data_IF_061233035696
#
_entry.id   IF_061233035696
#
_cell.length_a   1.000
_cell.length_b   1.000
_cell.length_c   1.000
_cell.angle_alpha   90.00
_cell.angle_beta   90.00
_cell.angle_gamma   90.00
#
_symmetry.space_group_name_H-M   'P 1'
#
loop_
_entity.id
_entity.type
_entity.pdbx_description
1 polymer ?
#
# COMPACT_ATOMS: atom_id res chain seq x y z
N UNK A 1 -38.34 16.40 20.18
CA UNK A 1 -38.76 16.87 18.84
C UNK A 1 -38.70 15.97 17.36
N UNK A 2 -38.77 16.33 16.19
CA UNK A 2 -39.02 15.33 15.01
C UNK A 2 -38.54 16.20 13.99
N UNK A 3 -37.47 15.70 13.53
CA UNK A 3 -36.07 16.73 12.23
C UNK A 3 -36.36 15.33 11.03
N UNK A 4 -35.63 16.14 10.09
CA UNK A 4 -34.70 14.93 9.29
C UNK A 4 -33.52 15.24 9.81
N UNK A 5 -32.63 14.16 9.72
CA UNK A 5 -31.22 14.08 9.64
C UNK A 5 -30.39 12.80 8.68
N UNK A 6 -29.63 12.98 7.52
CA UNK A 6 -28.65 12.18 7.15
C UNK A 6 -29.76 11.17 6.13
N UNK A 7 -30.74 12.01 5.41
CA UNK A 7 -31.55 11.36 4.59
C UNK A 7 -33.10 10.80 4.86
N UNK A 8 -33.30 11.08 6.62
CA UNK A 8 -34.13 10.19 6.68
C UNK A 8 -34.78 10.94 8.39
N UNK A 9 -35.82 10.87 8.62
CA UNK A 9 -36.70 11.01 9.92
C UNK A 9 -35.54 10.60 11.26
N UNK A 10 -35.25 11.71 12.08
CA UNK A 10 -35.04 11.28 13.51
C UNK A 10 -36.05 12.14 14.29
N UNK A 11 -35.71 11.63 15.45
CA UNK A 11 -36.31 11.45 17.28
C UNK A 11 -35.55 12.06 17.77
N UNK A 12 -35.67 13.71 18.20
CA UNK A 12 -34.60 14.02 19.47
C UNK A 12 -35.04 14.07 20.30
N UNK A 13 -34.30 13.93 21.53
CA UNK A 13 -34.93 13.84 22.97
C UNK A 13 -33.65 14.33 23.61
N UNK A 14 -33.71 16.19 24.51
CA UNK A 14 -33.07 16.83 24.69
C UNK A 14 -33.36 16.90 26.34
N UNK A 15 -32.36 16.78 27.27
CA UNK A 15 -33.18 17.69 28.75
C UNK A 15 -31.88 17.98 29.57
N UNK A 16 -31.51 18.78 30.69
CA UNK A 16 -30.71 19.55 31.27
C UNK A 16 -31.28 18.46 32.65
N UNK A 17 -30.07 17.41 33.05
CA UNK A 17 -29.67 16.59 33.86
C UNK A 17 -29.50 17.42 35.18
N UNK A 18 -30.66 17.86 36.27
CA UNK A 18 -30.35 18.81 37.76
C UNK A 18 -29.39 17.40 38.09
N UNK A 19 -27.66 18.13 38.25
CA UNK A 19 -26.65 17.49 38.87
C UNK A 19 -26.74 17.45 40.37
N UNK A 20 -26.46 16.69 40.52
CA UNK A 20 -26.67 16.35 42.66
C UNK A 20 -25.67 17.42 42.81
N UNK A 21 -25.52 18.15 43.89
CA UNK A 21 -25.21 18.84 44.68
C UNK A 21 -23.48 18.77 44.76
N UNK A 22 -23.52 17.49 44.95
CA UNK A 22 -21.99 16.88 45.25
C UNK A 22 -21.33 15.82 43.90
N UNK A 23 -21.94 16.26 42.52
CA UNK A 23 -21.80 15.58 41.33
C UNK A 23 -20.08 16.03 41.12
N UNK A 24 -19.53 15.15 40.59
CA UNK A 24 -18.27 15.47 40.28
C UNK A 24 -18.34 16.89 38.94
N UNK A 25 -17.37 17.44 38.90
CA UNK A 25 -17.51 18.73 37.60
C UNK A 25 -16.84 18.29 36.49
N UNK A 26 -16.87 17.04 36.25
CA UNK A 26 -17.05 16.20 35.28
C UNK A 26 -18.23 15.62 34.73
N UNK A 27 -19.15 16.21 35.17
CA UNK A 27 -20.94 15.07 34.65
C UNK A 27 -21.06 16.17 33.95
N UNK A 28 -21.96 15.81 32.99
CA UNK A 28 -22.58 16.80 31.74
C UNK A 28 -23.90 17.33 32.41
N UNK A 29 -24.24 17.99 31.93
CA UNK A 29 -25.39 18.83 32.07
C UNK A 29 -26.43 18.70 31.34
N UNK A 30 -25.95 18.55 30.41
CA UNK A 30 -26.62 18.79 28.49
C UNK A 30 -26.54 16.77 28.37
N UNK A 31 -27.67 16.64 28.09
CA UNK A 31 -27.56 15.14 27.33
C UNK A 31 -28.81 15.09 26.15
N UNK A 32 -28.46 14.98 24.55
CA UNK A 32 -29.29 14.84 23.79
C UNK A 32 -28.97 13.50 23.13
N UNK A 33 -29.77 12.92 22.76
CA UNK A 33 -30.38 11.31 22.29
C UNK A 33 -30.79 11.90 20.60
N UNK A 34 -30.63 10.80 20.18
CA UNK A 34 -31.29 10.95 18.74
C UNK A 34 -31.10 9.67 18.73
N UNK A 35 -33.10 9.29 17.79
CA UNK A 35 -32.77 7.80 17.17
C UNK A 35 -33.61 7.95 15.83
N UNK A 36 -32.94 7.20 14.55
CA UNK A 36 -32.97 8.00 13.29
C UNK A 36 -32.66 6.72 12.51
N UNK A 37 -32.78 7.27 11.00
CA UNK A 37 -32.44 6.24 9.64
C UNK A 37 -31.77 7.51 8.93
N UNK A 38 -30.71 6.61 8.82
CA UNK A 38 -29.62 7.11 7.69
C UNK A 38 -29.97 6.09 6.30
N UNK A 39 -29.61 7.17 5.55
CA UNK A 39 -29.76 6.72 4.12
C UNK A 39 -28.56 6.90 3.53
N UNK A 40 -27.90 6.01 2.43
CA UNK A 40 -27.07 6.19 1.88
C UNK A 40 -26.83 7.32 0.98
N UNK A 41 -27.61 7.87 0.30
CA UNK A 41 -27.93 9.39 -0.50
C UNK A 41 -27.57 10.24 0.89
N UNK A 42 -28.32 10.34 2.42
CA UNK A 42 -28.21 11.42 3.02
C UNK A 42 -26.76 11.40 3.80
N UNK A 43 -26.06 10.19 4.05
CA UNK A 43 -24.85 10.02 3.89
C UNK A 43 -23.76 10.25 3.12
N UNK A 44 -23.98 10.72 1.44
CA UNK A 44 -23.11 11.19 0.58
C UNK A 44 -23.64 13.03 0.44
N UNK A 45 -24.77 13.13 0.78
CA UNK A 45 -24.82 14.84 0.75
C UNK A 45 -24.38 15.36 1.79
N UNK A 46 -23.96 14.98 2.90
CA UNK A 46 -23.18 15.61 3.86
C UNK A 46 -21.89 15.75 4.30
N UNK A 47 -21.05 16.85 3.50
CA UNK A 47 -19.72 16.78 3.67
C UNK A 47 -18.99 17.07 4.67
N UNK A 48 -19.78 17.48 5.67
CA UNK A 48 -19.58 16.93 7.49
C UNK A 48 -18.48 15.79 7.70
N UNK A 49 -19.03 15.20 6.97
CA UNK A 49 -18.53 13.14 6.83
C UNK A 49 -17.35 13.02 6.53
N UNK A 50 -17.08 13.88 5.52
CA UNK A 50 -15.72 14.23 5.07
C UNK A 50 -15.32 12.35 4.55
N UNK A 51 -14.28 11.49 4.71
CA UNK A 51 -13.88 10.74 4.33
C UNK A 51 -15.39 9.58 3.97
N UNK A 52 -16.50 9.43 4.80
CA UNK A 52 -17.11 8.63 5.05
C UNK A 52 -18.45 8.93 4.18
N UNK A 53 -18.70 10.35 3.86
CA UNK A 53 -20.04 10.66 2.68
C UNK A 53 -18.59 10.28 1.53
N UNK A 54 -17.81 10.21 0.96
CA UNK A 54 -17.03 9.49 -0.31
C UNK A 54 -17.06 7.83 0.02
N UNK A 55 -17.34 7.00 1.21
CA UNK A 55 -17.36 5.23 1.31
C UNK A 55 -18.83 5.28 0.86
N UNK A 56 -19.84 6.18 1.73
CA UNK A 56 -21.03 6.13 1.35
C UNK A 56 -21.75 6.04 -0.32
N UNK A 57 -20.72 6.67 -0.76
CA UNK A 57 -21.11 6.14 -2.40
C UNK A 57 -21.25 4.91 -2.96
N UNK A 58 -20.54 4.21 -2.36
CA UNK A 58 -20.70 2.82 -2.35
C UNK A 58 -21.30 2.35 -1.53
N UNK A 59 -22.60 2.89 -1.73
CA UNK A 59 -23.58 2.23 0.10
C UNK A 59 -24.79 2.20 -0.35
N UNK A 60 -25.90 1.63 -0.62
CA UNK A 60 -27.52 1.19 -1.17
C UNK A 60 -28.24 0.80 0.21
N UNK A 61 -29.20 1.51 0.16
CA UNK A 61 -30.38 1.79 1.40
C UNK A 61 -30.44 2.67 2.40
N UNK A 62 -30.57 2.00 3.71
CA UNK A 62 -30.74 2.37 4.67
C UNK A 62 -30.91 1.94 6.10
N UNK A 63 -30.07 2.46 6.96
CA UNK A 63 -29.82 1.64 8.52
C UNK A 63 -30.03 2.69 9.67
N UNK A 64 -31.04 2.14 10.46
CA UNK A 64 -31.42 2.82 11.93
C UNK A 64 -29.86 3.25 12.59
N UNK A 65 -30.00 4.36 13.57
CA UNK A 65 -28.88 4.86 13.89
C UNK A 65 -29.81 4.83 15.51
N UNK A 66 -28.33 5.03 16.70
CA UNK A 66 -28.64 6.44 17.72
C UNK A 66 -27.92 6.69 18.15
N UNK A 67 -27.72 8.00 18.41
CA UNK A 67 -26.78 8.83 18.83
C UNK A 67 -26.99 9.49 20.31
N UNK A 68 -26.04 9.55 21.22
CA UNK A 68 -25.58 10.43 22.06
C UNK A 68 -24.77 11.29 21.86
N UNK A 69 -25.10 12.62 22.47
CA UNK A 69 -24.58 13.84 22.65
C UNK A 69 -24.37 14.33 23.86
N UNK A 70 -23.31 14.37 24.39
CA UNK A 70 -23.24 15.37 25.78
C UNK A 70 -21.82 15.79 26.03
N UNK A 71 -21.95 16.76 27.03
CA UNK A 71 -20.92 17.82 26.94
C UNK A 71 -19.78 17.93 28.41
N UNK A 72 -18.49 17.29 28.16
CA UNK A 72 -17.51 17.25 29.60
C UNK A 72 -16.83 18.43 29.28
N UNK A 73 -17.03 19.29 30.02
CA UNK A 73 -16.02 20.71 30.19
C UNK A 73 -15.97 21.52 28.72
N UNK A 74 -17.45 21.68 28.58
CA UNK A 74 -17.69 22.17 26.89
C UNK A 74 -17.59 21.67 25.95
N UNK A 75 -16.30 20.54 26.03
CA UNK A 75 -15.88 19.62 24.92
C UNK A 75 -17.24 18.34 24.67
N UNK A 76 -17.88 18.78 23.40
CA UNK A 76 -18.58 17.58 22.90
C UNK A 76 -18.36 15.90 22.71
N UNK A 77 -18.79 15.36 23.69
CA UNK A 77 -18.73 13.74 23.74
C UNK A 77 -20.15 13.18 22.90
N UNK A 78 -19.22 12.44 22.02
CA UNK A 78 -20.46 11.99 21.04
C UNK A 78 -20.38 10.13 20.95
N UNK A 79 -21.48 9.49 20.87
CA UNK A 79 -21.88 8.24 20.58
C UNK A 79 -22.60 8.09 19.57
N UNK A 80 -22.45 6.78 18.87
CA UNK A 80 -23.03 6.67 17.79
C UNK A 80 -23.12 5.31 17.80
N UNK A 81 -24.73 4.33 17.31
CA UNK A 81 -24.41 2.61 17.61
C UNK A 81 -25.59 2.61 16.32
N UNK A 82 -24.73 2.08 15.51
CA UNK A 82 -25.75 1.39 14.32
C UNK A 82 -25.41 -0.26 14.20
N UNK A 83 -26.62 -0.60 13.47
CA UNK A 83 -26.01 -2.77 12.92
C UNK A 83 -25.72 -2.77 11.56
N UNK A 84 -25.94 -0.87 10.83
CA UNK A 84 -25.45 -0.94 9.33
C UNK A 84 -26.59 -2.14 8.82
N UNK A 85 -27.91 -2.99 9.41
CA UNK A 85 -28.93 -3.52 8.63
C UNK A 85 -30.01 -3.30 7.77
N UNK A 86 -29.99 -3.08 6.67
CA UNK A 86 -30.85 -2.50 5.97
C UNK A 86 -29.63 -1.50 4.53
N UNK A 87 -28.36 -1.71 5.19
CA UNK A 87 -27.14 -1.00 4.23
C UNK A 87 -26.62 -1.89 3.57
N UNK A 88 -26.76 -2.03 2.03
CA UNK A 88 -25.99 -3.07 1.77
C UNK A 88 -24.09 -1.58 1.30
N UNK A 89 -23.20 -2.44 1.27
CA UNK A 89 -21.52 -1.71 1.15
C UNK A 89 -20.97 -2.44 0.20
N UNK A 90 -20.76 -1.84 -0.88
CA UNK A 90 -20.06 -2.53 -2.21
C UNK A 90 -18.57 -2.14 -1.74
N UNK A 91 -18.07 -2.85 -0.74
CA UNK A 91 -16.25 -2.15 -0.71
C UNK A 91 -15.68 -3.92 -0.31
N UNK A 92 -14.61 -3.76 -0.52
CA UNK A 92 -13.73 -4.92 -0.46
C UNK A 92 -13.76 -5.24 0.54
N UNK A 93 -13.44 -7.16 0.76
CA UNK A 93 -13.18 -7.47 2.18
C UNK A 93 -11.93 -6.87 2.83
N UNK A 94 -12.65 -7.19 4.79
CA UNK A 94 -13.41 -7.37 5.29
C UNK A 94 -15.29 -6.55 5.34
N UNK A 95 -15.11 -5.45 4.81
CA UNK A 95 -16.11 -4.61 5.11
C UNK A 95 -17.69 -4.44 3.85
N UNK A 96 -17.01 -5.38 2.99
CA UNK A 96 -18.29 -5.44 2.12
C UNK A 96 -19.49 -6.41 2.63
N UNK A 97 -20.57 -5.92 2.48
CA UNK A 97 -21.77 -6.56 3.10
C UNK A 97 -23.03 -6.39 2.11
N UNK A 98 -24.17 -7.36 2.18
CA UNK A 98 -25.24 -7.26 1.48
C UNK A 98 -26.05 -6.34 2.59
N UNK A 99 -27.36 -5.99 2.04
CA UNK A 99 -28.21 -5.41 3.06
C UNK A 99 -28.70 -5.77 4.10
N UNK A 100 -28.84 -7.71 3.98
CA UNK A 100 -30.03 -8.18 5.04
C UNK A 100 -28.91 -8.47 6.49
N UNK A 101 -27.63 -8.51 5.83
CA UNK A 101 -26.63 -9.10 7.02
C UNK A 101 -26.63 -7.66 7.93
N UNK A 102 -25.80 -8.05 9.14
CA UNK A 102 -25.71 -7.01 10.35
C UNK A 102 -24.53 -6.77 10.47
N UNK A 103 -23.89 -6.06 10.26
CA UNK A 103 -22.28 -5.38 10.84
C UNK A 103 -22.72 -4.25 11.67
N UNK A 104 -22.24 -4.60 13.24
CA UNK A 104 -22.20 -3.65 14.38
C UNK A 104 -21.01 -3.13 14.72
N UNK A 105 -21.64 -1.62 14.09
CA UNK A 105 -20.85 -0.55 13.99
C UNK A 105 -20.90 0.24 15.33
N UNK A 106 -19.94 0.80 16.20
CA UNK A 106 -20.09 1.72 17.38
C UNK A 106 -18.94 2.49 17.13
N UNK A 107 -19.48 4.00 17.22
CA UNK A 107 -18.40 5.23 17.39
C UNK A 107 -18.43 5.55 18.58
N UNK A 108 -17.35 6.19 19.19
CA UNK A 108 -17.05 6.78 20.86
C UNK A 108 -16.11 8.12 20.36
N UNK A 109 -16.41 9.27 20.79
CA UNK A 109 -15.44 9.85 20.84
C UNK A 109 -15.65 11.02 22.14
N UNK A 110 -14.71 10.79 23.37
CA UNK A 110 -14.80 11.09 24.51
C UNK A 110 -13.13 11.89 24.49
N UNK A 111 -13.28 13.11 25.90
CA UNK A 111 -12.54 13.63 26.29
C UNK A 111 -11.44 12.49 27.31
N UNK A 112 -10.10 12.70 26.71
CA UNK A 112 -9.05 11.50 27.37
C UNK A 112 -8.73 11.28 28.38
N UNK A 113 -8.51 10.42 29.31
CA UNK A 113 -8.81 10.32 30.65
C UNK A 113 -7.76 11.06 31.40
N UNK A 114 -6.22 11.45 30.16
CA UNK A 114 -5.70 12.08 30.47
C UNK A 114 -5.46 13.50 30.88
N UNK A 115 -6.48 14.06 30.17
CA UNK A 115 -6.96 15.01 29.88
C UNK A 115 -7.76 15.66 31.27
N UNK A 116 -8.59 14.52 32.09
CA UNK A 116 -9.61 14.60 32.84
C UNK A 116 -8.44 14.42 33.97
N UNK A 117 -7.45 14.11 34.47
CA UNK A 117 -6.62 14.08 35.75
C UNK A 117 -5.59 14.76 36.05
N UNK A 118 -5.16 15.70 34.69
CA UNK A 118 -4.24 17.16 35.06
C UNK A 118 -4.81 17.95 35.47
N UNK A 119 -6.41 17.96 34.95
CA UNK A 119 -7.14 19.36 35.74
C UNK A 119 -7.74 19.12 36.89
N UNK A 120 -8.13 17.82 37.86
CA UNK A 120 -8.28 17.46 38.88
C UNK A 120 -6.74 18.25 39.73
N UNK A 121 -6.17 18.06 39.24
CA UNK A 121 -5.19 18.06 40.15
C UNK A 121 -4.44 19.73 39.93
N UNK A 122 -5.11 20.93 39.35
CA UNK A 122 -5.08 22.08 39.33
C UNK A 122 -5.64 22.88 40.06
N UNK A 123 -5.90 23.39 41.45
CA UNK A 123 -6.34 24.33 41.70
C UNK A 123 -6.41 25.60 41.37
N UNK A 124 -6.26 26.08 39.99
CA UNK A 124 -6.65 27.36 40.07
C UNK A 124 -5.79 28.45 39.77
N UNK A 125 -4.55 27.96 40.44
CA UNK A 125 -3.13 28.64 39.81
C UNK A 125 -1.99 28.20 38.96
N UNK A 126 -2.41 29.11 37.41
CA UNK A 126 -0.94 28.90 36.94
C UNK A 126 -1.29 28.27 35.25
N UNK A 127 -0.54 28.63 33.99
CA UNK A 127 -0.09 28.34 32.84
C UNK A 127 -0.17 27.00 32.44
N UNK A 128 0.03 25.91 33.25
CA UNK A 128 0.33 24.74 32.87
C UNK A 128 -0.91 23.94 33.03
N UNK A 129 -2.05 24.36 32.11
CA UNK A 129 -3.35 23.13 31.73
C UNK A 129 -2.93 22.20 31.17
N UNK A 130 -2.94 21.09 31.34
CA UNK A 130 -2.65 20.04 30.56
C UNK A 130 -2.89 20.27 29.14
N UNK A 131 -2.71 19.51 28.06
CA UNK A 131 -3.28 19.64 26.67
C UNK A 131 -4.45 18.76 26.32
N UNK A 132 -5.55 19.38 25.95
CA UNK A 132 -6.76 19.24 26.02
C UNK A 132 -6.69 17.79 24.87
N UNK A 133 -7.05 16.85 25.24
CA UNK A 133 -6.82 15.47 24.44
C UNK A 133 -8.42 14.59 23.98
N UNK A 134 -8.72 14.07 23.16
CA UNK A 134 -9.40 13.32 22.88
C UNK A 134 -9.36 12.22 22.30
N UNK A 135 -10.39 10.99 22.85
CA UNK A 135 -10.07 9.50 22.05
C UNK A 135 -11.41 9.27 21.14
N UNK A 136 -10.74 9.13 19.94
CA UNK A 136 -11.91 8.30 18.93
C UNK A 136 -12.03 6.70 19.03
N UNK A 137 -12.75 6.60 19.40
CA UNK A 137 -13.12 4.43 19.14
C UNK A 137 -14.08 4.32 18.18
N UNK A 138 -13.44 3.56 17.01
CA UNK A 138 -14.54 2.62 16.22
C UNK A 138 -14.62 1.21 16.15
N UNK A 139 -15.17 0.61 16.69
CA UNK A 139 -15.53 -0.95 17.00
C UNK A 139 -16.71 -1.67 15.42
N UNK A 140 -16.05 -1.87 14.91
CA UNK A 140 -16.70 -2.86 13.92
C UNK A 140 -17.40 -4.81 14.24
N UNK A 141 -17.49 -4.52 15.76
CA UNK A 141 -17.52 -6.35 16.07
C UNK A 141 -16.37 -6.93 15.62
N UNK A 142 -17.04 -8.29 15.44
CA UNK A 142 -15.68 -9.17 14.72
C UNK A 142 -14.89 -8.69 13.96
N UNK A 143 -15.44 -7.90 12.75
CA UNK A 143 -14.21 -7.56 11.59
C UNK A 143 -12.60 -6.69 12.55
N UNK A 144 -13.12 -5.61 13.45
CA UNK A 144 -11.85 -4.99 14.07
C UNK A 144 -12.41 -3.75 14.94
N UNK A 145 -11.23 -2.46 15.18
CA UNK A 145 -11.50 -1.74 15.85
C UNK A 145 -10.59 -1.18 15.62
N UNK A 146 -10.77 0.22 15.95
CA UNK A 146 -9.84 1.61 15.63
C UNK A 146 -9.82 2.43 16.63
N UNK A 147 -9.14 2.90 17.45
CA UNK A 147 -8.78 3.73 18.29
C UNK A 147 -7.85 4.72 18.26
N UNK A 148 -8.04 6.27 18.56
CA UNK A 148 -6.83 7.27 18.36
C UNK A 148 -6.88 8.47 19.01
N UNK A 149 -5.96 8.89 20.33
CA UNK A 149 -5.36 9.65 21.10
C UNK A 149 -5.15 10.75 20.30
N UNK A 150 -6.12 12.09 20.28
CA UNK A 150 -5.54 13.55 19.31
C UNK A 150 -5.72 14.29 20.49
N UNK A 151 -4.68 15.30 19.93
CA UNK A 151 -4.31 16.62 20.78
C UNK A 151 -5.91 17.51 20.02
N UNK A 152 -5.95 18.23 20.87
CA UNK A 152 -7.11 19.39 20.32
C UNK A 152 -6.84 20.68 20.42
N UNK A 153 -5.51 20.90 21.45
CA UNK A 153 -5.26 22.36 21.65
C UNK A 153 -4.83 23.43 20.32
N UNK A 154 -5.02 22.60 19.12
CA UNK A 154 -4.49 23.69 17.85
C UNK A 154 -5.83 23.74 17.25
N UNK A 155 -5.50 24.34 16.21
CA UNK A 155 -6.72 25.03 15.20
C UNK A 155 -7.25 23.52 14.78
N UNK A 156 -6.75 22.48 14.62
CA UNK A 156 -7.25 21.28 13.95
C UNK A 156 -6.66 20.00 14.95
N UNK A 157 -7.41 18.77 15.07
CA UNK A 157 -7.45 17.81 15.87
C UNK A 157 -5.86 17.49 15.04
N UNK A 158 -4.82 16.77 16.01
CA UNK A 158 -3.98 16.42 15.43
C UNK A 158 -3.88 14.63 16.52
N UNK A 159 -3.25 13.56 15.46
CA UNK A 159 -3.43 12.52 16.24
C UNK A 159 -1.97 12.24 16.47
N UNK A 160 -2.05 11.82 18.12
CA UNK A 160 -0.64 11.46 19.09
C UNK A 160 -0.54 10.01 18.34
N UNK A 161 -1.42 9.22 18.87
CA UNK A 161 -1.09 7.75 18.74
C UNK A 161 -2.66 6.73 18.55
N UNK A 162 -2.47 5.70 18.09
CA UNK A 162 -3.70 5.35 17.22
C UNK A 162 -3.30 3.85 17.51
N UNK A 163 -4.23 2.86 17.76
CA UNK A 163 -4.48 1.40 17.53
C UNK A 163 -5.23 0.84 16.41
N UNK A 164 -5.08 -0.08 15.71
CA UNK A 164 -6.15 -0.50 14.55
C UNK A 164 -5.86 -2.03 14.89
N UNK A 165 -7.52 -2.81 14.99
CA UNK A 165 -7.00 -4.19 15.13
C UNK A 165 -8.29 -4.71 13.68
N UNK A 166 -7.84 -5.80 12.88
CA UNK A 166 -8.62 -6.21 11.97
C UNK A 166 -8.69 -7.84 11.92
N UNK A 167 -9.50 -8.14 11.65
CA UNK A 167 -9.66 -9.87 12.30
C UNK A 167 -8.86 -10.33 13.41
N UNK A 168 -8.47 -9.45 14.31
CA UNK A 168 -8.01 -10.24 15.28
C UNK A 168 -8.85 -11.29 16.39
N UNK A 169 -8.69 -12.28 16.61
CA UNK A 169 -9.32 -13.35 17.36
C UNK A 169 -9.91 -12.87 18.84
N UNK A 170 -10.74 -13.73 19.59
CA UNK A 170 -11.41 -12.74 20.61
C UNK A 170 -10.12 -12.87 21.86
N UNK A 171 -10.33 -11.39 22.18
CA UNK A 171 -9.60 -11.06 23.22
C UNK A 171 -7.75 -10.86 22.65
N UNK A 172 -7.79 -10.98 21.34
CA UNK A 172 -6.31 -10.06 20.95
C UNK A 172 -6.90 -8.46 20.61
N UNK A 173 -6.32 -7.21 20.90
CA UNK A 173 -5.93 -6.41 20.28
C UNK A 173 -4.76 -5.74 19.89
N UNK A 174 -4.75 -4.83 19.14
CA UNK A 174 -3.63 -4.05 18.72
C UNK A 174 -3.52 -3.06 20.19
N UNK A 175 -2.40 -3.40 20.36
CA UNK A 175 -1.13 -2.38 21.79
C UNK A 175 -1.57 -0.65 21.16
N UNK A 176 -1.82 -0.37 22.04
CA UNK A 176 -1.69 1.17 21.89
C UNK A 176 -0.05 1.84 22.01
N UNK A 177 0.44 1.87 20.84
CA UNK A 177 1.71 2.73 20.73
C UNK A 177 2.07 3.96 21.71
N UNK A 178 2.95 4.20 22.33
CA UNK A 178 3.52 5.29 22.96
C UNK A 178 3.28 6.66 22.20
N UNK A 179 3.85 6.29 20.75
CA UNK A 179 3.30 7.44 19.35
C UNK A 179 3.73 6.78 18.48
N UNK A 180 2.54 7.56 17.33
CA UNK A 180 2.10 7.13 15.99
C UNK A 180 1.15 5.88 16.02
N UNK A 181 0.98 5.47 15.30
CA UNK A 181 -0.27 4.16 14.56
C UNK A 181 0.11 3.20 14.74
N UNK A 182 -0.49 2.11 15.49
CA UNK A 182 0.43 0.79 15.23
C UNK A 182 -1.29 -0.33 14.55
N UNK A 183 -1.12 -0.85 13.56
CA UNK A 183 -1.83 -1.78 12.93
C UNK A 183 -1.46 -2.52 13.10
N UNK A 184 -2.81 -3.88 13.89
CA UNK A 184 -2.29 -5.66 13.52
C UNK A 184 -3.21 -6.09 12.75
N UNK A 185 -3.44 -6.80 11.63
CA UNK A 185 -4.45 -7.30 11.06
C UNK A 185 -4.07 -8.89 10.39
N UNK A 186 -4.87 -9.25 10.59
CA UNK A 186 -5.06 -11.01 10.12
C UNK A 186 -6.37 -11.23 10.28
N UNK A 187 -6.47 -11.53 8.44
CA UNK A 187 -6.83 -11.73 7.41
C UNK A 187 -6.76 -13.19 6.56
N UNK A 188 -8.23 -13.78 6.43
CA UNK A 188 -7.99 -14.75 5.41
C UNK A 188 -7.55 -14.40 3.49
N UNK A 189 -8.13 -13.08 3.30
CA UNK A 189 -7.73 -12.57 1.84
C UNK A 189 -7.62 -10.70 2.34
N UNK A 190 -6.78 -10.20 1.70
CA UNK A 190 -6.52 -8.62 1.61
C UNK A 190 -6.08 -8.61 0.54
N UNK A 191 -6.63 -7.65 -0.26
CA UNK A 191 -6.88 -7.01 -1.40
C UNK A 191 -6.62 -5.58 -1.00
N UNK A 192 -5.33 -5.49 -1.05
CA UNK A 192 -4.83 -4.00 -1.17
C UNK A 192 -4.79 -2.92 -2.40
N UNK A 193 -4.82 -3.52 -3.76
CA UNK A 193 -5.40 -2.84 -4.85
C UNK A 193 -6.05 -2.78 -4.92
N UNK A 194 -7.60 -3.31 -4.41
CA UNK A 194 -9.33 -3.08 -4.27
C UNK A 194 -9.01 -1.77 -3.25
N UNK A 195 -8.49 -1.57 -2.20
CA UNK A 195 -8.69 -0.95 -1.18
C UNK A 195 -7.77 0.25 -1.83
N UNK A 196 -6.83 0.07 -1.82
CA UNK A 196 -6.27 1.49 -2.71
C UNK A 196 -7.06 2.31 -4.05
N UNK A 197 -7.58 1.41 -4.61
CA UNK A 197 -8.53 1.86 -5.48
C UNK A 197 -9.95 2.86 -5.12
N UNK A 198 -10.21 1.95 -3.94
CA UNK A 198 -11.45 2.39 -3.10
C UNK A 198 -11.06 4.06 -2.28
N UNK A 199 -9.90 4.34 -1.47
CA UNK A 199 -9.23 5.27 -0.80
C UNK A 199 -8.89 6.43 -2.07
N UNK A 200 -8.24 6.03 -2.98
CA UNK A 200 -8.01 7.32 -3.76
C UNK A 200 -8.99 7.90 -4.54
N UNK A 201 -10.73 7.43 -5.02
CA UNK A 201 -11.19 7.82 -5.43
C UNK A 201 -12.47 8.50 -4.25
N UNK A 202 -12.06 7.92 -2.86
CA UNK A 202 -12.39 8.59 -1.49
C UNK A 202 -11.76 9.85 -1.63
N UNK A 203 -10.33 10.17 -1.76
CA UNK A 203 -9.36 11.18 -1.55
C UNK A 203 -9.45 12.04 -2.53
N UNK A 204 -10.11 11.68 -3.80
CA UNK A 204 -9.66 12.57 -4.88
C UNK A 204 -11.32 13.47 -4.60
N UNK A 205 -10.51 15.05 -4.59
CA UNK A 205 -11.79 16.24 -4.49
C UNK A 205 -11.94 16.40 -6.07
N UNK A 206 -13.51 16.52 -6.40
CA UNK A 206 -14.22 17.03 -7.55
C UNK A 206 -12.82 18.01 -7.89
N UNK A 207 -12.67 17.97 -9.20
CA UNK A 207 -12.37 19.37 -9.55
C UNK A 207 -13.28 20.97 -8.86
N UNK A 208 -13.25 20.93 -7.89
CA UNK A 208 -13.57 22.37 -7.36
C UNK A 208 -12.64 23.47 -8.38
N UNK A 209 -13.85 24.22 -9.17
CA UNK A 209 -13.46 25.25 -9.66
C UNK A 209 -12.00 26.05 -9.33
N UNK A 210 -10.81 26.29 -9.74
CA UNK A 210 -9.84 27.01 -9.71
C UNK A 210 -10.24 28.42 -9.07
N UNK A 211 -10.38 28.39 -8.07
CA UNK A 211 -9.86 29.60 -6.75
C UNK A 211 -10.22 29.60 -5.65
N UNK A 212 -8.97 29.74 -4.90
CA UNK A 212 -8.34 29.56 -3.30
C UNK A 212 -8.44 28.29 -2.56
N UNK A 213 -7.97 27.22 -3.09
CA UNK A 213 -8.21 25.75 -2.85
C UNK A 213 -7.01 25.03 -2.81
N UNK A 214 -5.60 25.53 -2.61
CA UNK A 214 -4.56 24.52 -2.74
C UNK A 214 -4.20 24.39 -1.52
N UNK A 215 -4.45 25.46 -0.26
CA UNK A 215 -3.58 25.09 0.67
C UNK A 215 -4.76 24.02 1.50
N UNK A 216 -5.38 23.94 1.23
CA UNK A 216 -7.06 23.47 2.50
C UNK A 216 -6.57 22.24 1.92
N UNK A 217 -6.57 21.88 0.82
CA UNK A 217 -6.15 20.04 -0.04
C UNK A 217 -5.15 19.90 0.67
N UNK A 218 -3.74 20.50 0.96
CA UNK A 218 -2.75 19.91 1.16
C UNK A 218 -2.87 19.64 3.01
N UNK A 219 -3.52 20.78 3.45
CA UNK A 219 -3.89 20.39 4.64
C UNK A 219 -4.46 19.45 4.87
N UNK A 220 -5.80 18.70 4.53
CA UNK A 220 -6.29 17.96 3.95
C UNK A 220 -5.72 16.41 4.11
N UNK A 221 -4.87 16.34 2.89
CA UNK A 221 -3.82 15.69 2.68
C UNK A 221 -2.69 14.97 3.77
N UNK A 222 -2.42 15.90 4.53
CA UNK A 222 -1.34 15.57 5.82
C UNK A 222 -1.67 15.37 7.31
N UNK A 223 -3.67 15.74 7.40
CA UNK A 223 -4.28 15.08 8.32
C UNK A 223 -4.29 13.68 8.36
N UNK A 224 -4.60 13.60 6.70
CA UNK A 224 -4.90 11.97 6.31
C UNK A 224 -4.26 11.07 6.85
N UNK A 225 -2.57 11.76 6.82
CA UNK A 225 -1.40 10.18 7.05
C UNK A 225 -1.15 10.62 8.46
N UNK A 226 -2.10 11.47 9.29
CA UNK A 226 -1.70 11.40 10.68
C UNK A 226 -2.52 9.73 11.26
N UNK A 227 -3.53 9.76 10.60
CA UNK A 227 -4.19 8.38 10.78
C UNK A 227 -3.69 7.48 10.25
N UNK A 228 -3.05 7.12 9.51
CA UNK A 228 -2.37 6.01 8.73
C UNK A 228 -0.94 5.44 9.90
N UNK A 229 -0.87 3.81 9.88
CA UNK A 229 -0.22 3.36 10.62
C UNK A 229 1.27 3.78 9.84
N UNK A 230 2.29 4.01 11.61
CA UNK A 230 3.35 3.99 11.44
C UNK A 230 4.07 2.84 11.63
N UNK A 231 3.41 1.66 12.15
CA UNK A 231 4.03 0.13 12.30
C UNK A 231 2.53 -0.56 12.00
N UNK A 232 3.17 -1.67 11.09
CA UNK A 232 2.13 -2.58 10.66
C UNK A 232 2.80 -3.61 10.94
N UNK A 233 1.50 -4.64 11.73
CA UNK A 233 1.77 -6.32 11.73
C UNK A 233 0.64 -7.20 10.74
N UNK A 234 1.31 -7.66 10.00
CA UNK A 234 0.02 -8.53 8.84
C UNK A 234 0.49 -9.52 8.85
N UNK A 235 -0.77 -10.81 9.11
CA UNK A 235 -1.52 -12.06 8.53
C UNK A 235 -2.03 -11.91 7.65
N UNK A 236 -2.18 -12.90 6.77
CA UNK A 236 -2.99 -12.93 5.46
C UNK A 236 -2.47 -14.58 5.01
N UNK A 237 -3.83 -15.25 4.43
CA UNK A 237 -3.82 -16.49 3.78
C UNK A 237 -3.41 -16.03 1.91
N UNK A 238 -4.08 -15.29 1.90
CA UNK A 238 -3.49 -14.73 0.22
C UNK A 238 -3.73 -12.96 0.20
N UNK A 239 -2.83 -12.16 0.26
CA UNK A 239 -2.31 -10.83 -0.34
C UNK A 239 -2.30 -10.38 -1.42
N UNK A 240 -2.76 -9.76 -2.15
CA UNK A 240 -2.68 -9.13 -3.24
C UNK A 240 -2.19 -7.57 -3.03
N UNK A 241 -1.18 -7.41 -3.94
CA UNK A 241 -0.75 -6.07 -3.90
C UNK A 241 -0.41 -6.29 -5.86
N UNK A 242 -0.08 -4.78 -6.14
CA UNK A 242 -0.05 -4.78 -7.70
C UNK A 242 -0.60 -5.83 -8.67
N UNK A 243 -1.54 -6.16 -8.62
CA UNK A 243 -2.10 -7.25 -9.48
C UNK A 243 -1.90 -8.81 -8.83
N UNK A 244 -0.62 -9.12 -8.03
CA UNK A 244 0.11 -10.40 -7.57
C UNK A 244 -0.51 -10.58 -6.45
N UNK A 245 -0.90 -12.14 -5.76
CA UNK A 245 -1.20 -12.50 -4.84
C UNK A 245 -0.19 -13.63 -4.62
N UNK A 246 0.10 -13.13 -3.07
CA UNK A 246 1.29 -14.10 -2.37
C UNK A 246 0.49 -14.50 -1.40
N UNK A 247 1.17 -15.73 -0.98
CA UNK A 247 0.25 -16.85 -0.05
C UNK A 247 1.02 -16.92 1.35
N UNK A 248 0.17 -17.27 1.93
CA UNK A 248 0.72 -17.39 3.57
C UNK A 248 1.55 -16.83 4.38
N UNK A 249 1.46 -15.02 3.81
CA UNK A 249 2.03 -13.68 4.58
C UNK A 249 1.93 -13.73 5.82
N UNK A 250 2.88 -13.43 6.03
CA UNK A 250 3.66 -12.45 7.86
C UNK A 250 4.63 -11.71 7.48
N UNK A 251 4.22 -10.58 7.60
CA UNK A 251 5.05 -9.18 7.45
C UNK A 251 4.53 -8.17 8.64
N UNK A 252 6.04 -7.40 8.83
CA UNK A 252 6.53 -6.41 9.51
C UNK A 252 6.39 -5.43 9.32
N UNK A 253 6.05 -4.18 9.05
CA UNK A 253 6.32 -3.18 8.25
C UNK A 253 6.80 -1.36 9.30
N UNK A 254 7.36 -0.88 9.36
CA UNK A 254 7.44 0.45 9.66
C UNK A 254 7.72 1.79 8.78
N UNK A 255 6.87 2.86 9.38
CA UNK A 255 7.03 3.87 8.08
C UNK A 255 7.57 4.75 9.21
N UNK A 256 8.76 5.91 8.29
CA UNK A 256 9.43 6.93 8.99
C UNK A 256 8.93 7.66 7.91
N UNK A 257 8.97 8.74 7.85
CA UNK A 257 8.19 9.49 6.76
C UNK A 257 7.67 8.96 5.84
N UNK A 258 8.64 9.36 4.51
CA UNK A 258 8.45 8.85 3.29
C UNK A 258 9.04 7.41 3.15
N UNK A 259 9.57 6.49 4.42
CA UNK A 259 10.17 5.73 3.79
C UNK A 259 9.66 4.15 4.68
N UNK A 260 9.15 3.18 4.02
CA UNK A 260 8.86 1.80 4.11
C UNK A 260 9.82 1.08 5.01
N UNK A 261 10.48 0.12 5.40
CA UNK A 261 10.74 -0.66 6.12
C UNK A 261 10.24 -1.82 6.32
N UNK A 262 9.92 -3.03 5.81
CA UNK A 262 9.56 -4.39 5.77
C UNK A 262 10.17 -5.63 5.95
N UNK A 263 10.06 -6.40 6.94
CA UNK A 263 10.37 -7.74 6.68
C UNK A 263 9.25 -8.69 6.22
N UNK A 264 8.86 -9.88 5.19
CA UNK A 264 8.24 -9.88 4.39
C UNK A 264 8.51 -11.53 4.32
N UNK A 265 8.04 -12.28 4.80
CA UNK A 265 7.47 -13.75 4.65
C UNK A 265 6.56 -14.21 3.74
N UNK A 266 6.30 -15.00 3.03
CA UNK A 266 5.54 -15.49 1.85
C UNK A 266 6.19 -16.85 1.42
N UNK A 267 4.91 -17.74 0.82
CA UNK A 267 5.53 -18.76 -0.49
C UNK A 267 6.25 -17.94 -1.22
N UNK A 268 6.00 -16.98 -2.42
CA UNK A 268 6.62 -16.30 -3.38
C UNK A 268 8.15 -15.48 -3.08
N UNK A 269 7.85 -15.13 -1.52
CA UNK A 269 9.33 -14.68 -1.18
C UNK A 269 9.41 -14.24 -0.08
N UNK A 270 10.61 -14.07 0.36
CA UNK A 270 10.69 -14.39 1.75
C UNK A 270 12.05 -13.14 1.70
N UNK A 271 11.99 -11.80 2.78
CA UNK A 271 13.29 -11.21 3.42
C UNK A 271 13.12 -9.69 3.50
N UNK A 272 13.86 -8.51 3.14
CA UNK A 272 13.87 -7.47 3.50
C UNK A 272 13.36 -6.51 2.51
N UNK A 273 12.35 -5.46 2.84
CA UNK A 273 11.84 -4.51 1.41
C UNK A 273 12.21 -3.04 2.60
N UNK A 274 12.74 -2.50 1.59
CA UNK A 274 12.68 -0.70 2.03
C UNK A 274 12.27 -0.32 0.80
N UNK A 275 11.12 0.35 0.87
CA UNK A 275 10.44 1.45 -0.54
C UNK A 275 10.72 3.22 0.25
N UNK A 276 11.68 3.52 -0.57
CA UNK A 276 10.96 5.02 -0.33
C UNK A 276 10.20 5.88 -1.35
N UNK A 277 9.17 6.44 -1.12
CA UNK A 277 7.89 7.01 -2.11
C UNK A 277 8.79 8.23 -2.67
N UNK A 278 7.97 8.39 -3.88
CA UNK A 278 8.65 9.83 -4.81
C UNK A 278 8.33 10.65 -3.95
N UNK A 279 9.12 11.47 -4.50
CA UNK A 279 9.14 13.32 -3.99
C UNK A 279 10.56 14.01 -3.42
N UNK A 280 11.44 13.08 -2.71
CA UNK A 280 12.99 13.36 -2.76
C UNK A 280 13.36 14.01 -4.07
N UNK A 281 14.75 15.10 -4.11
CA UNK A 281 15.19 15.74 -5.06
C UNK A 281 16.24 14.36 -5.87
N UNK A 282 16.57 13.84 -4.81
CA UNK A 282 17.81 12.38 -5.69
C UNK A 282 16.79 11.49 -5.66
N UNK A 283 15.74 10.65 -5.54
CA UNK A 283 14.75 9.98 -6.07
C UNK A 283 13.14 10.71 -6.44
N UNK A 284 13.05 11.07 -7.33
CA UNK A 284 11.90 11.77 -7.66
C UNK A 284 10.59 10.76 -8.40
N UNK A 285 10.99 9.67 -8.56
CA UNK A 285 10.30 8.59 -8.94
C UNK A 285 10.02 7.38 -7.68
N UNK A 286 11.04 7.74 -6.90
CA UNK A 286 10.87 6.46 -5.60
C UNK A 286 12.52 5.75 -5.53
N UNK A 287 12.24 4.61 -4.64
CA UNK A 287 13.54 3.96 -4.42
C UNK A 287 12.80 2.66 -3.58
N UNK A 288 13.54 1.48 -4.47
CA UNK A 288 13.13 0.09 -3.80
C UNK A 288 14.91 -0.13 -3.64
N UNK A 289 14.61 -1.05 -2.22
CA UNK A 289 16.38 -1.36 -1.82
C UNK A 289 14.83 -2.95 -1.47
N UNK A 290 16.03 -4.12 -1.81
CA UNK A 290 15.46 -4.99 -1.46
C UNK A 290 16.93 -6.18 -1.68
N UNK A 291 16.87 -7.03 -0.26
CA UNK A 291 17.33 -8.63 0.01
C UNK A 291 16.50 -9.55 0.31
N UNK A 292 16.76 -10.02 -0.67
CA UNK A 292 15.47 -11.21 -0.45
C UNK A 292 16.40 -12.71 -0.13
N UNK A 293 15.95 -13.34 0.59
CA UNK A 293 16.70 -14.86 0.49
C UNK A 293 16.38 -15.58 -0.37
N UNK A 294 15.03 -15.76 -0.60
CA UNK A 294 14.20 -16.45 -1.94
C UNK A 294 12.98 -15.14 -2.75
N UNK A 295 13.02 -15.98 -3.97
CA UNK A 295 12.08 -15.04 -4.80
C UNK A 295 11.89 -16.33 -5.73
N UNK A 296 10.13 -16.82 -5.79
CA UNK A 296 9.79 -17.60 -6.46
C UNK A 296 8.62 -17.00 -7.40
N UNK A 297 8.75 -17.04 -8.58
CA UNK A 297 7.91 -16.25 -10.08
C UNK A 297 7.69 -16.80 -10.85
N UNK A 298 6.15 -17.42 -11.16
CA UNK A 298 5.46 -18.48 -11.29
C UNK A 298 5.31 -17.72 -12.55
N UNK A 299 4.71 -18.30 -13.73
CA UNK A 299 4.70 -18.05 -15.18
C UNK A 299 3.65 -16.84 -15.27
N UNK A 300 2.26 -17.01 -14.65
CA UNK A 300 1.46 -16.24 -14.51
C UNK A 300 2.12 -14.80 -14.02
N UNK A 301 3.17 -14.47 -13.39
CA UNK A 301 3.47 -13.21 -12.39
C UNK A 301 4.16 -12.62 -13.64
N UNK A 302 4.96 -13.74 -13.98
CA UNK A 302 6.08 -12.79 -15.34
C UNK A 302 5.36 -11.85 -16.43
N UNK A 303 4.36 -12.01 -16.81
CA UNK A 303 3.04 -11.80 -17.41
C UNK A 303 2.09 -10.41 -17.27
N UNK A 304 2.50 -10.17 -15.77
CA UNK A 304 2.21 -9.35 -15.06
C UNK A 304 3.00 -8.25 -15.10
N UNK A 305 4.71 -8.44 -14.85
CA UNK A 305 5.84 -7.72 -14.70
C UNK A 305 5.79 -6.72 -15.99
N UNK A 306 5.87 -7.78 -17.19
CA UNK A 306 5.93 -7.16 -18.37
C UNK A 306 5.20 -6.06 -18.69
N UNK A 307 3.63 -6.00 -18.32
CA UNK A 307 2.95 -4.96 -18.47
C UNK A 307 3.03 -3.63 -17.39
N UNK A 308 3.97 -3.81 -16.14
CA UNK A 308 4.03 -2.88 -15.37
C UNK A 308 5.20 -2.24 -16.27
N UNK A 309 6.28 -2.88 -16.67
CA UNK A 309 7.60 -2.21 -17.77
C UNK A 309 6.96 -1.67 -18.76
N UNK A 310 5.68 -2.26 -19.25
CA UNK A 310 5.28 -1.00 -20.63
C UNK A 310 5.02 -0.09 -19.99
N UNK A 311 5.16 0.35 -18.78
CA UNK A 311 4.83 1.69 -17.89
C UNK A 311 6.30 2.66 -18.74
N UNK A 312 5.90 4.24 -18.78
CA UNK A 312 6.67 5.05 -19.07
C UNK A 312 8.28 4.47 -18.38
N UNK A 313 9.97 4.86 -18.85
CA UNK A 313 11.25 4.74 -18.13
C UNK A 313 11.12 5.63 -17.11
N UNK A 314 10.18 6.80 -17.46
CA UNK A 314 10.30 7.77 -16.39
C UNK A 314 9.51 7.57 -14.73
N UNK A 315 8.81 6.64 -14.70
CA UNK A 315 7.80 6.06 -13.81
C UNK A 315 8.24 5.02 -13.04
N UNK A 316 9.56 4.04 -13.11
CA UNK A 316 10.39 3.68 -12.50
C UNK A 316 10.72 3.67 -11.68
N UNK A 317 10.75 3.42 -10.12
CA UNK A 317 11.63 3.48 -8.76
C UNK A 317 13.59 3.15 -9.26
N UNK A 318 14.16 3.84 -8.46
CA UNK A 318 15.35 3.38 -8.46
C UNK A 318 15.70 1.92 -7.54
N UNK A 319 16.16 1.15 -8.54
CA UNK A 319 16.18 -0.23 -7.39
C UNK A 319 17.96 -0.52 -7.22
N UNK A 320 17.59 -1.43 -5.88
CA UNK A 320 18.98 -1.65 -5.59
C UNK A 320 18.03 -3.47 -4.79
N UNK A 321 18.47 -4.46 -5.59
CA UNK A 321 17.88 -6.04 -5.22
C UNK A 321 19.10 -6.55 -5.16
N UNK A 322 19.10 -7.78 -4.37
CA UNK A 322 19.79 -8.87 -4.30
C UNK A 322 18.94 -10.09 -4.11
N UNK A 323 18.98 -11.48 -4.50
CA UNK A 323 18.26 -12.34 -4.09
C UNK A 323 19.25 -13.56 -4.28
N UNK A 324 18.99 -14.38 -3.27
CA UNK A 324 20.16 -15.24 -2.76
C UNK A 324 19.39 -16.54 -3.70
N UNK A 325 18.49 -17.09 -3.32
CA UNK A 325 17.45 -18.11 -4.33
C UNK A 325 16.66 -17.57 -5.38
N UNK A 326 16.91 -17.15 -7.05
CA UNK A 326 15.40 -16.87 -7.81
C UNK A 326 15.42 -18.02 -8.60
N UNK A 327 13.90 -18.33 -8.79
CA UNK A 327 13.51 -18.92 -9.30
C UNK A 327 12.47 -18.17 -10.18
N UNK A 328 12.66 -18.68 -11.46
CA UNK A 328 11.94 -18.28 -12.81
C UNK A 328 10.99 -19.27 -13.37
N UNK A 329 9.84 -19.28 -13.44
CA UNK A 329 9.38 -20.21 -14.36
C UNK A 329 8.73 -21.15 -14.05
N UNK A 330 9.36 -21.68 -12.85
CA UNK A 330 10.14 -23.19 -12.36
C UNK A 330 11.57 -23.71 -12.59
N UNK A 331 12.21 -22.38 -13.02
CA UNK A 331 13.67 -22.40 -13.68
C UNK A 331 14.43 -21.79 -11.96
N UNK A 332 15.38 -22.40 -11.30
CA UNK A 332 16.27 -21.88 -10.13
C UNK A 332 17.51 -21.14 -11.08
N UNK A 333 17.54 -20.23 -10.83
CA UNK A 333 18.48 -19.42 -11.78
C UNK A 333 19.65 -18.99 -10.69
N UNK A 334 19.21 -19.14 -9.46
CA UNK A 334 20.61 -18.53 -8.37
C UNK A 334 20.34 -17.52 -8.23
N UNK A 335 21.54 -16.77 -7.61
CA UNK A 335 21.87 -15.73 -7.25
C UNK A 335 21.44 -14.41 -8.20
N UNK A 336 20.91 -13.36 -7.87
CA UNK A 336 20.00 -12.34 -8.70
C UNK A 336 20.40 -11.21 -8.39
N UNK A 337 21.43 -10.57 -8.52
CA UNK A 337 22.14 -8.70 -8.19
C UNK A 337 21.03 -7.52 -9.09
N UNK A 338 20.83 -7.13 -9.05
CA UNK A 338 20.03 -5.87 -9.96
C UNK A 338 20.56 -4.21 -9.15
N UNK A 339 20.39 -3.13 -9.77
CA UNK A 339 21.08 -2.30 -9.79
C UNK A 339 20.62 -1.18 -11.16
N UNK A 340 19.37 -0.67 -10.55
CA UNK A 340 19.20 0.73 -11.66
C UNK A 340 17.99 1.85 -10.99
N UNK A 341 18.79 2.76 -12.25
CA UNK A 341 18.27 4.59 -11.82
C UNK A 341 18.00 5.11 -12.65
N UNK A 342 16.91 6.22 -12.88
CA UNK A 342 16.38 7.17 -13.97
C UNK A 342 17.59 8.06 -13.75
N UNK A 343 17.85 8.57 -14.74
CA UNK A 343 18.42 9.71 -15.21
C UNK A 343 17.71 10.21 -15.96
N UNK A 344 17.47 11.96 -16.12
CA UNK A 344 17.36 12.69 -16.88
C UNK A 344 16.82 13.80 -15.83
N UNK A 345 16.42 14.81 -16.19
CA UNK A 345 15.47 15.84 -15.45
C UNK A 345 14.93 16.82 -16.51
N UNK A 346 13.71 17.98 -16.19
CA UNK A 346 13.41 18.61 -16.88
C UNK A 346 14.49 19.24 -18.51
N UNK A 347 13.73 18.55 -19.73
CA UNK A 347 14.85 19.18 -20.69
C UNK A 347 15.80 18.21 -21.27
N UNK A 348 16.52 17.48 -20.50
CA UNK A 348 17.00 15.72 -20.66
C UNK A 348 16.13 14.64 -20.89
N UNK A 349 16.55 14.16 -22.07
CA UNK A 349 16.23 12.78 -22.00
C UNK A 349 15.89 11.60 -21.11
N UNK A 350 15.24 11.34 -20.81
CA UNK A 350 14.73 10.60 -19.65
C UNK A 350 14.74 8.93 -19.74
N UNK A 351 16.24 8.24 -19.56
CA UNK A 351 16.63 7.54 -18.88
C UNK A 351 16.38 6.31 -17.70
N UNK A 352 15.90 5.11 -17.94
CA UNK A 352 16.32 3.95 -16.57
C UNK A 352 17.52 2.85 -17.24
N UNK A 353 18.67 3.63 -16.46
CA UNK A 353 19.77 3.12 -16.51
C UNK A 353 20.11 1.59 -15.64
N UNK A 354 20.08 0.76 -16.30
CA UNK A 354 20.15 -1.05 -15.46
C UNK A 354 21.92 -0.52 -15.44
N UNK A 355 22.64 -0.50 -13.95
CA UNK A 355 24.11 -0.06 -13.94
C UNK A 355 24.69 -1.48 -13.71
N UNK A 356 23.63 -2.55 -13.54
CA UNK A 356 24.09 -4.09 -13.20
C UNK A 356 22.66 -4.63 -13.11
N UNK A 357 23.24 -6.23 -13.52
CA UNK A 357 22.22 -7.39 -13.76
C UNK A 357 23.18 -8.35 -13.74
N UNK A 358 23.54 -9.31 -12.36
CA UNK A 358 24.43 -10.22 -12.44
C UNK A 358 23.47 -11.55 -12.08
N UNK A 359 23.36 -12.59 -12.64
CA UNK A 359 23.22 -13.99 -12.21
C UNK A 359 24.08 -15.02 -12.10
N UNK A 360 24.23 -15.37 -10.81
CA UNK A 360 25.56 -16.38 -10.61
C UNK A 360 24.70 -18.22 -9.81
N UNK A 361 25.06 -18.88 -10.84
CA UNK A 361 24.74 -20.13 -10.68
C UNK A 361 26.46 -20.83 -10.50
N UNK A 362 26.39 -22.13 -10.02
CA UNK A 362 27.31 -22.75 -9.91
C UNK A 362 27.93 -23.17 -11.04
N UNK A 363 27.46 -23.71 -12.66
CA UNK A 363 27.70 -23.93 -13.56
C UNK A 363 27.80 -22.47 -14.62
N UNK A 364 27.46 -21.75 -14.35
CA UNK A 364 27.65 -20.19 -15.06
C UNK A 364 27.90 -19.14 -14.55
N UNK A 365 28.59 -18.06 -14.85
CA UNK A 365 27.84 -16.36 -14.43
C UNK A 365 27.27 -15.47 -15.40
N UNK A 366 26.46 -14.57 -15.33
CA UNK A 366 25.46 -14.00 -16.43
C UNK A 366 26.25 -12.53 -15.39
N UNK A 367 26.62 -11.40 -16.64
CA UNK A 367 26.22 -9.83 -16.10
C UNK A 367 25.60 -9.25 -17.16
N UNK A 368 25.09 -8.53 -17.06
CA UNK A 368 24.70 -7.22 -18.07
C UNK A 368 24.31 -5.88 -17.26
N UNK A 369 24.75 -5.07 -18.53
CA UNK A 369 24.37 -3.46 -17.93
C UNK A 369 23.44 -2.92 -19.61
N UNK A 370 23.04 -1.53 -18.95
CA UNK A 370 22.28 -1.09 -20.14
C UNK A 370 21.60 0.24 -20.05
N UNK A 371 20.53 0.23 -20.88
CA UNK A 371 19.71 1.61 -20.37
C UNK A 371 18.49 0.99 -21.53
N UNK A 372 17.32 1.73 -21.12
CA UNK A 372 16.17 2.23 -21.89
C UNK A 372 15.95 3.69 -21.79
N UNK A 373 15.18 4.06 -23.11
CA UNK A 373 15.75 5.30 -23.24
C UNK A 373 14.79 5.61 -24.67
N UNK A 374 14.22 6.74 -24.61
CA UNK A 374 13.23 7.46 -25.39
C UNK A 374 14.11 6.92 -26.76
N UNK A 375 13.81 7.13 -27.79
CA UNK A 375 14.27 7.17 -29.60
C UNK A 375 14.33 8.65 -30.00
N UNK A 376 12.97 8.84 -29.80
CA UNK A 376 13.03 10.70 -30.63
C UNK A 376 11.70 11.60 -29.50
N UNK A 377 12.48 12.30 -28.40
CA UNK A 377 11.90 13.26 -27.79
C UNK A 377 11.30 14.71 -28.69
N UNK A 378 11.86 14.61 -29.57
CA UNK A 378 11.67 15.97 -30.46
C UNK A 378 10.01 15.27 -31.49
N UNK A 379 10.04 14.62 -32.00
CA UNK A 379 9.10 14.72 -32.49
C UNK A 379 7.73 14.24 -32.16
N UNK A 380 8.28 13.14 -31.09
CA UNK A 380 6.40 12.24 -30.52
C UNK A 380 5.67 12.75 -29.39
N UNK A 381 4.83 13.57 -29.61
CA UNK A 381 3.91 13.52 -28.27
C UNK A 381 4.14 12.58 -26.86
N UNK A 382 4.43 12.91 -25.85
CA UNK A 382 4.47 11.56 -24.79
C UNK A 382 3.51 10.29 -24.49
N UNK A 383 2.76 10.57 -25.28
CA UNK A 383 1.69 8.87 -25.64
C UNK A 383 2.23 7.95 -26.65
N UNK A 384 3.02 8.07 -27.74
CA UNK A 384 3.82 7.96 -28.68
C UNK A 384 5.31 7.77 -29.02
N UNK A 385 5.97 8.06 -28.36
CA UNK A 385 7.54 7.92 -28.37
C UNK A 385 7.86 6.16 -28.32
N UNK A 386 8.90 5.91 -29.29
CA UNK A 386 8.96 4.54 -29.54
C UNK A 386 10.56 5.06 -28.44
N UNK A 387 10.64 3.47 -27.63
CA UNK A 387 11.79 2.97 -26.63
C UNK A 387 12.26 2.55 -27.22
N UNK A 388 13.74 1.85 -26.98
CA UNK A 388 14.78 1.32 -27.13
C UNK A 388 15.21 0.76 -26.05
N UNK A 389 15.49 -0.58 -25.68
CA UNK A 389 16.65 -1.47 -25.21
C UNK A 389 17.88 -1.49 -25.32
N UNK A 390 19.11 -1.08 -24.87
CA UNK A 390 20.41 -1.54 -25.53
C UNK A 390 20.75 -2.20 -24.13
N UNK A 391 21.34 -3.02 -24.61
CA UNK A 391 22.02 -4.37 -22.90
C UNK A 391 23.33 -4.68 -23.48
N UNK A 392 24.39 -4.41 -22.92
CA UNK A 392 25.88 -5.43 -23.26
C UNK A 392 26.13 -6.27 -21.95
N UNK A 393 25.58 -7.50 -22.36
CA UNK A 393 25.83 -8.68 -21.35
C UNK A 393 27.45 -9.36 -22.04
N UNK A 394 27.76 -10.45 -20.65
CA UNK A 394 28.72 -11.35 -20.72
C UNK A 394 28.05 -12.51 -20.45
N UNK A 395 28.29 -14.14 -20.68
CA UNK A 395 27.65 -14.58 -20.26
C UNK A 395 29.36 -16.01 -20.42
N UNK A 396 29.89 -16.43 -18.90
CA UNK A 396 30.62 -17.07 -18.19
C UNK A 396 30.37 -18.50 -17.83
N UNK A 397 30.52 -19.54 -19.04
CA UNK A 397 30.00 -20.86 -18.79
C UNK A 397 30.97 -21.62 -18.28
N UNK A 398 30.90 -22.36 -17.19
CA UNK A 398 31.67 -22.92 -16.26
C UNK A 398 31.10 -24.81 -16.95
N UNK A 399 29.99 -25.03 -16.79
CA UNK A 399 29.24 -26.35 -17.35
C UNK A 399 28.09 -26.02 -18.30
N UNK A 400 28.05 -26.45 -19.35
CA UNK A 400 26.98 -26.41 -20.68
C UNK A 400 26.13 -26.80 -20.16
N UNK A 401 26.25 -27.93 -20.17
CA UNK A 401 25.43 -29.18 -19.41
C UNK A 401 24.71 -29.01 -18.39
N UNK A 402 24.96 -28.90 -17.54
CA UNK A 402 24.46 -28.51 -16.00
C UNK A 402 23.57 -27.00 -16.22
N UNK A 403 24.37 -25.77 -16.99
CA UNK A 403 23.14 -24.71 -17.34
C UNK A 403 22.32 -25.05 -18.08
N UNK A 404 22.35 -26.29 -19.71
CA UNK A 404 20.84 -26.50 -20.02
C UNK A 404 20.09 -27.39 -19.33
N UNK A 405 20.52 -27.98 -18.59
CA UNK A 405 19.82 -29.32 -17.76
C UNK A 405 19.14 -28.08 -16.59
N UNK A 406 19.72 -26.94 -15.87
CA UNK A 406 18.69 -26.34 -14.80
C UNK A 406 17.63 -25.21 -15.69
N UNK A 407 17.84 -25.16 -16.96
CA UNK A 407 16.76 -24.39 -17.42
C UNK A 407 15.76 -25.12 -18.65
N UNK A 408 16.37 -26.47 -18.31
CA UNK A 408 14.95 -27.69 -18.89
C UNK A 408 15.14 -28.15 -19.96
N UNK A 409 16.65 -28.55 -20.14
CA UNK A 409 17.23 -28.90 -21.53
C UNK A 409 18.29 -29.94 -21.58
N UNK A 410 17.77 -30.77 -20.57
CA UNK A 410 18.32 -31.70 -19.81
C UNK A 410 19.47 -32.88 -21.25
N UNK A 411 20.35 -33.20 -21.24
CA UNK A 411 20.59 -34.00 -22.51
C UNK A 411 20.97 -33.80 -23.40
N UNK A 412 21.21 -32.58 -23.86
CA UNK A 412 21.19 -32.05 -24.97
C UNK A 412 22.96 -31.52 -25.22
N UNK A 413 24.14 -31.40 -24.17
CA UNK A 413 25.57 -30.97 -24.42
C UNK A 413 26.00 -32.11 -22.73
N UNK A 414 26.99 -32.69 -22.96
CA UNK A 414 27.60 -32.81 -21.79
C UNK A 414 28.80 -32.33 -21.70
N UNK A 415 29.18 -31.76 -20.36
CA UNK A 415 30.17 -30.65 -19.71
C UNK A 415 30.05 -29.71 -21.24
N UNK A 416 31.27 -28.93 -21.01
CA UNK A 416 31.35 -27.50 -22.37
C UNK A 416 31.73 -26.60 -21.28
N UNK A 417 32.69 -25.85 -21.62
CA UNK A 417 32.87 -24.66 -20.96
C UNK A 417 32.95 -23.32 -22.21
N UNK A 418 32.83 -22.28 -22.27
CA UNK A 418 32.67 -21.37 -23.03
C UNK A 418 32.12 -20.05 -22.50
N UNK A 419 32.16 -19.10 -23.34
CA UNK A 419 31.67 -17.42 -22.91
C UNK A 419 31.03 -17.02 -24.57
N UNK A 420 29.72 -16.23 -23.51
CA UNK A 420 29.00 -16.00 -24.73
C UNK A 420 29.10 -14.21 -24.33
N UNK A 421 29.53 -13.14 -25.19
CA UNK A 421 29.28 -11.93 -24.93
C UNK A 421 28.89 -10.89 -25.92
N UNK A 422 28.63 -10.03 -25.52
CA UNK A 422 27.64 -9.20 -26.62
C UNK A 422 26.82 -7.91 -26.32
N UNK A 423 26.49 -7.22 -27.52
CA UNK A 423 25.77 -5.91 -27.13
C UNK A 423 24.47 -6.25 -28.15
N UNK A 424 23.00 -6.13 -27.73
CA UNK A 424 21.91 -6.14 -28.24
C UNK A 424 21.25 -5.61 -28.08
N UNK A 425 20.13 -4.56 -28.47
CA UNK A 425 19.07 -3.55 -28.47
C UNK A 425 18.05 -3.92 -29.86
N UNK A 426 17.05 -3.56 -28.71
CA UNK A 426 15.32 -3.93 -29.71
C UNK A 426 14.61 -2.51 -29.35
N UNK A 427 13.47 -2.90 -30.03
CA UNK A 427 12.28 -2.03 -29.23
C UNK A 427 11.22 -2.44 -28.48
N UNK A 428 11.54 -1.38 -27.78
CA UNK A 428 10.52 -2.41 -26.03
C UNK A 428 11.56 -2.20 -24.51
N UNK A 429 10.25 -2.64 -24.18
CA UNK A 429 10.77 -2.97 -22.58
C UNK A 429 11.91 -4.05 -22.30
N UNK A 430 13.19 -3.73 -21.16
CA UNK A 430 14.54 -4.45 -21.11
C UNK A 430 14.02 -5.76 -20.65
N UNK A 431 12.75 -6.02 -20.27
CA UNK A 431 12.66 -7.82 -19.79
C UNK A 431 11.83 -8.42 -21.30
N UNK A 432 11.46 -7.61 -21.74
CA UNK A 432 10.34 -7.85 -23.08
C UNK A 432 10.68 -7.73 -24.04
N UNK A 433 11.86 -8.21 -24.95
CA UNK A 433 12.81 -8.17 -26.28
C UNK A 433 11.67 -8.64 -27.02
N UNK A 434 11.64 -8.06 -28.10
CA UNK A 434 11.27 -7.94 -29.59
C UNK A 434 12.07 -8.40 -30.35
N UNK A 435 12.19 -9.86 -30.85
CA UNK A 435 13.00 -10.40 -31.34
C UNK A 435 12.81 -9.62 -33.22
N UNK A 436 12.00 -9.04 -33.34
CA UNK A 436 11.70 -8.75 -34.94
C UNK A 436 12.19 -7.56 -35.00
N UNK A 437 12.80 -6.81 -33.99
CA UNK A 437 13.61 -5.27 -33.69
C UNK A 437 14.95 -5.30 -33.22
N UNK A 438 15.14 -6.81 -32.92
CA UNK A 438 16.35 -6.79 -32.49
C UNK A 438 17.64 -6.78 -33.09
N UNK A 439 18.62 -5.90 -33.01
CA UNK A 439 19.80 -5.76 -33.45
C UNK A 439 21.18 -5.55 -32.99
N UNK A 440 21.98 -6.33 -33.10
CA UNK A 440 23.54 -6.01 -32.36
C UNK A 440 24.82 -7.13 -32.79
N UNK A 441 25.30 -7.37 -32.03
CA UNK A 441 26.30 -8.24 -32.21
C UNK A 441 26.78 -9.10 -30.89
N UNK A 442 26.99 -10.21 -31.53
CA UNK A 442 27.40 -12.14 -29.85
C UNK A 442 28.67 -12.14 -31.02
N UNK A 443 29.39 -12.73 -29.79
CA UNK A 443 30.50 -12.91 -29.64
C UNK A 443 30.64 -14.58 -28.74
N UNK A 444 30.23 -15.94 -29.76
CA UNK A 444 30.68 -16.85 -28.96
C UNK A 444 31.69 -17.50 -28.95
N UNK A 445 32.32 -17.67 -28.35
CA UNK A 445 33.32 -18.87 -27.87
C UNK A 445 33.62 -20.25 -27.09
N UNK A 446 33.84 -21.36 -27.56
CA UNK A 446 33.35 -22.41 -27.28
C UNK A 446 34.72 -23.36 -26.66
N UNK A 447 34.92 -23.86 -25.71
CA UNK A 447 36.48 -23.67 -25.45
C UNK A 447 36.59 -25.77 -25.40
N UNK A 448 35.04 -26.14 -25.12
CA UNK A 448 34.86 -27.39 -24.82
C UNK A 448 33.73 -27.54 -24.95
N UNK A 449 33.18 -29.21 -25.38
CA UNK A 449 32.15 -30.01 -24.97
C UNK A 449 31.54 -30.70 -25.73
N UNK A 450 30.71 -31.70 -25.50
CA UNK A 450 30.39 -32.35 -26.88
C UNK A 450 28.62 -32.85 -26.78
N UNK A 451 27.90 -32.68 -27.77
CA UNK A 451 26.82 -32.96 -28.09
C UNK A 451 26.46 -34.27 -27.85
N UNK A 452 25.11 -34.51 -27.47
CA UNK A 452 24.89 -35.63 -27.33
C UNK A 452 23.27 -36.23 -28.04
N UNK A 453 22.77 -35.37 -28.47
CA UNK A 453 21.74 -35.20 -29.50
C UNK A 453 22.02 -34.09 -30.84
N UNK A 454 22.71 -34.83 -31.83
CA UNK A 454 22.36 -34.18 -32.80
C UNK A 454 20.99 -34.41 -33.49
N UNK A 455 20.23 -33.46 -33.47
CA UNK A 455 18.93 -33.66 -34.11
C UNK A 455 19.33 -32.96 -35.11
N UNK A 456 19.24 -34.07 -36.56
CA UNK A 456 19.41 -33.24 -37.73
C UNK A 456 18.60 -32.24 -38.53
N UNK A 457 17.39 -32.07 -37.91
CA UNK A 457 16.71 -30.68 -37.65
C UNK A 457 17.09 -29.35 -37.96
N UNK A 458 17.92 -29.58 -36.70
CA UNK A 458 18.68 -27.91 -36.61
C UNK A 458 19.83 -27.78 -37.38
N UNK A 459 20.38 -28.71 -38.13
CA UNK A 459 21.62 -28.60 -39.32
C UNK A 459 20.86 -27.83 -40.83
N UNK A 460 19.85 -27.54 -40.72
CA UNK A 460 18.91 -26.51 -41.75
C UNK A 460 18.43 -25.51 -41.59
N UNK A 461 18.90 -25.11 -40.88
CA UNK A 461 18.62 -23.33 -40.56
C UNK A 461 20.31 -22.99 -40.61
#
# INVERSE_FOLDING_TARGET
VQAQALGGPVRLEGGMRALAANAPATESAVQIRAQGTATAEGLQQTPQLGMLSQLARRATGSAPYTLALSFRRGVPELQVNTSLQGLALALPPPLGKAADSSLPLRFDNQVARESLVGLANNNGNGSNAPPLRDQITLDLGPLGSATYVRDLSGPQPRVLRGAIGVGLSNGEFAPMPAQGVAANINQGKLDVDAWDDVLTRATAAEPATRSAGATAASAGQAMAQDYLPTTLALRARELTLQGRTLHNVVAGALREGTTWRANLDATELNGYLEYRQPGSPEFSNGRLFARLSRVNMPQSDVTQVEELLNEQPGNLPALDIVVDDFELRGKRLGRVEMEAQNRGGEGVLREWRLSKFNITAPEAAFTASGNWAVLNAAAAGPRSAERRTVLSFKLDIRDSGDLLARLGMANVVRRGKGRMEGQVGWIGAPFSPDYRSMTGQINLNVESGQFLKADPGLAKL
#
